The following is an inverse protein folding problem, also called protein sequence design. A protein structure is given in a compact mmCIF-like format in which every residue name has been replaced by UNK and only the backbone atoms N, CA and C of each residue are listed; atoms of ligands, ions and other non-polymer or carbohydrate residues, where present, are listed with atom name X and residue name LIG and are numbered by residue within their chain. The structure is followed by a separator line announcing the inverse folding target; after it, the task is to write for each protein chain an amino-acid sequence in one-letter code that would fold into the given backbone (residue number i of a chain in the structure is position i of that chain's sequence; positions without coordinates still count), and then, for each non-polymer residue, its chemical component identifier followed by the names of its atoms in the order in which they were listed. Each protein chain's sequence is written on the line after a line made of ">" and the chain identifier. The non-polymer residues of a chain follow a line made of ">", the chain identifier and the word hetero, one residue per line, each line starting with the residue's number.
data_IF_881646992831
#
_entry.id   IF_881646992831
#
_cell.length_a   1.000
_cell.length_b   1.000
_cell.length_c   1.000
_cell.angle_alpha   90.00
_cell.angle_beta   90.00
_cell.angle_gamma   90.00
#
_symmetry.space_group_name_H-M   'P 1'
#
loop_
_entity.id
_entity.type
_entity.pdbx_description
1 polymer ?
#
# COMPACT_ATOMS: atom_id res chain seq x y z
N UNK A 1 -1.06 20.55 23.25
CA UNK A 1 -1.34 19.02 23.74
C UNK A 1 -2.53 18.66 25.00
N UNK A 2 -4.04 18.67 23.78
CA UNK A 2 -5.28 18.64 24.62
C UNK A 2 -5.89 17.28 25.62
N UNK A 3 -4.21 17.10 26.44
CA UNK A 3 -4.81 15.70 27.44
C UNK A 3 -5.34 14.40 26.32
N UNK A 4 -5.42 14.24 24.94
CA UNK A 4 -5.86 12.89 24.68
C UNK A 4 -4.75 12.26 24.38
N UNK A 5 -3.28 12.29 24.30
CA UNK A 5 -2.54 11.12 24.27
C UNK A 5 -2.45 10.85 25.37
N UNK A 6 -2.09 9.38 26.26
CA UNK A 6 -1.68 8.96 27.50
C UNK A 6 -0.15 8.49 27.69
N UNK A 7 0.30 9.03 28.03
CA UNK A 7 1.89 8.79 28.12
C UNK A 7 2.56 7.72 28.79
N UNK A 8 0.89 7.42 29.97
CA UNK A 8 1.19 5.87 30.66
C UNK A 8 1.33 4.88 29.30
N UNK A 9 1.04 5.03 28.48
CA UNK A 9 0.21 3.29 27.74
C UNK A 9 1.86 3.40 26.78
N UNK A 10 2.78 4.67 26.53
CA UNK A 10 3.93 4.52 25.91
C UNK A 10 5.45 3.75 26.05
N UNK A 11 4.86 3.39 27.62
CA UNK A 11 6.17 2.84 28.30
C UNK A 11 6.09 1.42 28.51
N UNK A 12 4.24 1.07 27.82
CA UNK A 12 3.59 0.04 28.27
C UNK A 12 4.06 -1.25 27.09
N UNK A 13 5.02 -1.73 27.78
CA UNK A 13 5.44 -3.02 27.01
C UNK A 13 7.24 -3.78 26.79
N UNK A 14 7.80 -3.18 27.38
CA UNK A 14 9.03 -2.88 27.57
C UNK A 14 10.03 -1.91 26.32
N UNK A 15 11.18 -1.59 26.34
CA UNK A 15 11.99 -1.05 25.11
C UNK A 15 12.75 -2.23 24.27
N UNK A 16 12.07 -3.41 24.44
CA UNK A 16 12.35 -3.73 22.84
C UNK A 16 11.41 -4.90 22.67
N UNK A 17 10.82 -5.27 21.35
CA UNK A 17 10.29 -6.52 21.41
C UNK A 17 10.51 -7.54 19.87
N UNK A 18 10.79 -8.32 20.42
CA UNK A 18 11.06 -9.84 18.89
C UNK A 18 9.83 -10.08 18.38
N UNK A 19 9.84 -9.73 17.25
CA UNK A 19 8.84 -10.01 16.56
C UNK A 19 8.38 -11.55 16.76
N UNK A 20 7.17 -12.48 16.85
CA UNK A 20 6.80 -13.85 17.13
C UNK A 20 6.54 -14.33 15.78
N UNK A 21 7.59 -15.40 15.67
CA UNK A 21 6.96 -16.28 14.24
C UNK A 21 6.08 -17.20 14.32
N UNK A 22 5.11 -16.85 13.26
CA UNK A 22 4.13 -17.56 13.17
C UNK A 22 3.19 -17.46 14.51
N UNK A 23 2.55 -16.23 14.60
CA UNK A 23 1.16 -16.19 15.45
C UNK A 23 0.42 -16.27 15.83
N UNK A 24 -0.22 -16.54 14.29
CA UNK A 24 -0.98 -17.55 13.81
C UNK A 24 -0.76 -19.09 13.50
N UNK A 25 -1.66 -20.28 13.49
CA UNK A 25 -1.43 -20.88 12.82
C UNK A 25 -2.15 -20.62 11.05
N UNK A 26 -1.10 -21.38 10.12
CA UNK A 26 -2.04 -21.14 8.76
C UNK A 26 -3.30 -22.03 8.57
N UNK A 27 -4.44 -21.21 7.86
CA UNK A 27 -5.89 -21.77 7.69
C UNK A 27 -5.56 -21.46 6.17
N UNK A 28 -5.91 -22.79 5.45
CA UNK A 28 -6.23 -22.99 3.96
C UNK A 28 -7.36 -22.75 3.32
N UNK A 29 -8.25 -21.97 3.08
CA UNK A 29 -9.37 -21.44 2.19
C UNK A 29 -9.41 -21.00 1.03
N UNK A 30 -10.44 -21.90 0.42
CA UNK A 30 -9.42 -21.99 -1.08
C UNK A 30 -10.18 -20.43 -1.75
N UNK A 31 -11.64 -19.90 -1.16
CA UNK A 31 -12.08 -18.73 -1.52
C UNK A 31 -11.17 -17.44 -0.96
N UNK A 32 -10.70 -17.39 0.23
CA UNK A 32 -9.85 -16.51 0.85
C UNK A 32 -8.20 -16.65 0.06
N UNK A 33 -7.51 -17.03 -0.46
CA UNK A 33 -6.77 -17.73 -1.62
C UNK A 33 -6.93 -17.37 -2.84
N UNK A 34 -8.25 -17.64 -3.67
CA UNK A 34 -9.11 -16.93 -4.78
C UNK A 34 -8.76 -15.21 -4.51
N UNK A 35 -9.42 -14.72 -3.62
CA UNK A 35 -9.64 -13.43 -3.43
C UNK A 35 -8.16 -12.59 -3.10
N UNK A 36 -7.27 -13.34 -2.59
CA UNK A 36 -5.54 -13.11 -2.55
C UNK A 36 -5.18 -13.00 -3.07
N UNK A 37 -5.37 -13.99 -4.86
CA UNK A 37 -4.46 -13.62 -5.39
C UNK A 37 -4.96 -12.77 -6.96
N UNK A 38 -6.60 -12.23 -6.76
CA UNK A 38 -6.83 -11.55 -6.87
C UNK A 38 -6.23 -9.90 -6.66
N UNK A 39 -6.12 -9.94 -5.67
CA UNK A 39 -5.77 -8.34 -4.80
C UNK A 39 -4.66 -8.71 -5.32
N UNK A 40 -3.60 -9.53 -5.13
CA UNK A 40 -2.11 -9.18 -5.40
C UNK A 40 -1.72 -9.04 -7.13
N UNK A 41 -2.83 -9.50 -7.93
CA UNK A 41 -2.91 -9.18 -9.30
C UNK A 41 -2.62 -7.57 -9.60
N UNK A 42 -4.13 -6.92 -8.61
CA UNK A 42 -4.01 -5.61 -8.90
C UNK A 42 -2.93 -4.53 -7.74
N UNK A 43 -2.47 -5.24 -7.60
CA UNK A 43 -0.99 -5.02 -6.60
C UNK A 43 0.05 -4.59 -7.61
N UNK A 44 0.26 -5.72 -7.98
CA UNK A 44 1.13 -6.28 -9.36
C UNK A 44 1.08 -4.85 -10.40
N UNK A 45 0.17 -4.82 -10.82
CA UNK A 45 -0.25 -3.53 -11.66
C UNK A 45 0.48 -2.38 -11.29
N UNK A 46 -0.04 -2.02 -9.97
CA UNK A 46 0.02 -0.68 -9.23
C UNK A 46 1.85 -0.59 -8.95
N UNK A 47 2.37 -1.96 -8.32
CA UNK A 47 4.00 -1.63 -8.75
C UNK A 47 4.38 -1.80 -9.83
N UNK A 48 4.00 -2.03 -10.81
CA UNK A 48 4.30 -1.97 -12.15
C UNK A 48 4.19 -0.31 -12.60
N UNK A 49 3.17 0.49 -12.54
CA UNK A 49 3.71 1.62 -12.65
C UNK A 49 4.28 2.67 -11.31
N UNK A 50 4.11 1.95 -10.66
CA UNK A 50 4.84 2.68 -9.49
C UNK A 50 6.45 2.82 -9.55
N UNK A 51 6.65 1.74 -10.11
CA UNK A 51 8.57 1.29 -10.53
C UNK A 51 8.95 2.40 -11.59
N UNK A 52 7.55 1.95 -12.75
CA UNK A 52 8.19 2.83 -14.08
C UNK A 52 8.05 4.05 -13.69
N UNK A 53 7.04 4.99 -13.03
CA UNK A 53 7.19 6.40 -12.57
C UNK A 53 8.27 6.72 -11.73
N UNK A 54 8.77 5.89 -10.89
CA UNK A 54 9.90 5.77 -9.80
C UNK A 54 11.34 6.11 -10.73
N UNK A 55 11.37 5.21 -12.20
CA UNK A 55 12.56 5.48 -13.15
C UNK A 55 12.34 6.85 -14.15
N UNK A 56 11.39 7.04 -14.57
CA UNK A 56 10.92 7.82 -15.32
C UNK A 56 11.15 8.68 -14.60
N UNK A 57 10.41 9.27 -13.58
CA UNK A 57 11.01 10.77 -12.72
C UNK A 57 12.35 10.99 -11.89
N UNK A 58 12.67 10.05 -11.83
CA UNK A 58 13.83 9.78 -10.44
C UNK A 58 14.96 9.92 -11.75
N UNK A 59 15.42 8.83 -12.56
CA UNK A 59 16.67 8.14 -13.45
C UNK A 59 16.45 9.11 -14.25
N UNK A 60 15.10 9.72 -15.10
CA UNK A 60 15.09 10.36 -16.51
C UNK A 60 15.51 9.04 -17.49
N UNK A 61 15.16 8.19 -17.10
CA UNK A 61 15.19 7.16 -18.14
C UNK A 61 14.24 5.67 -18.24
N UNK A 62 13.43 5.33 -19.43
CA UNK A 62 12.93 3.95 -19.09
C UNK A 62 12.93 3.06 -18.29
N UNK A 63 11.94 2.13 -17.72
CA UNK A 63 12.28 1.62 -17.13
C UNK A 63 12.71 -0.21 -18.00
N UNK A 64 13.41 -1.29 -17.32
CA UNK A 64 13.99 -2.12 -17.74
C UNK A 64 12.78 -3.53 -17.74
N UNK A 65 13.00 -4.54 -18.04
CA UNK A 65 12.00 -5.57 -17.77
C UNK A 65 12.42 -6.35 -16.71
N UNK A 66 13.78 -6.43 -16.31
CA UNK A 66 14.62 -6.80 -15.36
C UNK A 66 14.38 -6.14 -13.61
N UNK A 67 14.07 -4.43 -13.67
CA UNK A 67 13.55 -3.94 -12.70
C UNK A 67 12.18 -4.18 -12.25
N UNK A 68 11.29 -4.35 -13.56
CA UNK A 68 10.24 -5.04 -13.05
C UNK A 68 9.63 -6.12 -12.76
N UNK A 69 10.56 -7.16 -13.20
CA UNK A 69 10.11 -8.46 -12.61
C UNK A 69 11.20 -8.35 -11.09
N UNK A 70 12.17 -7.46 -10.61
CA UNK A 70 12.22 -7.23 -9.72
C UNK A 70 11.68 -6.80 -8.52
N UNK A 71 11.13 -6.18 -8.95
CA UNK A 71 10.07 -5.13 -7.78
C UNK A 71 9.25 -5.60 -7.76
N UNK A 72 8.59 -6.78 -8.42
CA UNK A 72 7.33 -7.69 -8.19
C UNK A 72 7.63 -8.58 -7.26
N UNK A 73 8.76 -9.58 -7.48
CA UNK A 73 9.69 -10.08 -6.78
C UNK A 73 9.87 -10.25 -5.18
N UNK A 74 10.27 -8.15 -5.31
CA UNK A 74 10.65 -7.83 -3.99
C UNK A 74 9.17 -8.01 -3.09
N UNK A 75 8.14 -7.22 -3.41
CA UNK A 75 6.36 -7.19 -3.37
C UNK A 75 6.06 -8.80 -2.89
N UNK A 76 6.42 -9.77 -3.72
CA UNK A 76 6.21 -11.28 -2.92
C UNK A 76 7.12 -12.02 -2.51
N UNK A 77 8.47 -11.76 -2.10
CA UNK A 77 8.87 -11.93 -1.18
C UNK A 77 8.82 -11.72 0.43
N UNK A 78 8.62 -9.87 0.24
CA UNK A 78 8.87 -9.63 1.23
C UNK A 78 7.07 -9.95 1.69
N UNK A 79 6.39 -9.69 1.13
CA UNK A 79 4.72 -10.03 1.59
C UNK A 79 4.82 -11.53 2.33
N UNK A 80 5.25 -12.20 1.68
CA UNK A 80 5.45 -13.78 2.51
C UNK A 80 5.96 -13.90 3.67
N UNK A 81 7.63 -12.96 3.80
CA UNK A 81 8.10 -12.83 4.92
C UNK A 81 7.32 -11.97 6.03
N UNK A 82 6.29 -11.16 5.71
CA UNK A 82 5.35 -10.01 6.27
C UNK A 82 4.34 -11.01 7.20
N UNK A 83 4.14 -12.15 6.10
CA UNK A 83 3.18 -13.35 6.32
C UNK A 83 3.58 -14.29 7.69
N UNK A 84 4.81 -14.34 7.64
CA UNK A 84 5.39 -15.43 8.48
C UNK A 84 5.53 -15.02 10.34
N UNK A 85 5.56 -13.39 10.18
CA UNK A 85 5.39 -12.74 11.25
C UNK A 85 3.96 -12.03 11.75
N UNK A 86 2.93 -12.55 10.69
CA UNK A 86 1.24 -12.22 10.86
C UNK A 86 0.95 -11.10 10.62
N UNK A 87 1.76 -10.14 9.67
CA UNK A 87 1.68 -8.79 9.36
C UNK A 87 1.20 -9.18 7.78
N UNK A 88 0.20 -7.79 7.57
CA UNK A 88 -0.24 -7.57 6.40
C UNK A 88 0.64 -7.44 5.22
N UNK A 89 0.39 -8.22 3.81
CA UNK A 89 1.08 -7.96 2.78
C UNK A 89 1.84 -6.67 2.26
N UNK A 90 2.72 -6.32 2.08
CA UNK A 90 2.99 -5.19 1.55
C UNK A 90 3.33 -5.18 -0.17
N UNK A 91 3.21 -3.89 -0.15
CA UNK A 91 3.41 -3.19 -1.60
C UNK A 91 4.47 -1.80 -1.95
N UNK A 92 4.36 -1.25 -3.04
CA UNK A 92 5.00 -0.70 -3.42
C UNK A 92 4.46 0.89 -2.70
N UNK A 93 5.25 1.90 -2.17
CA UNK A 93 4.26 3.47 -1.55
C UNK A 93 4.50 4.34 -2.62
N UNK A 94 3.28 4.76 -3.69
CA UNK A 94 3.10 5.22 -4.48
C UNK A 94 3.79 6.97 -3.99
N UNK A 95 3.46 7.07 -3.15
CA UNK A 95 4.17 8.83 -2.67
C UNK A 95 4.86 9.02 -2.62
N UNK A 96 5.93 7.68 -2.61
CA UNK A 96 7.33 8.07 -2.89
C UNK A 96 7.91 8.02 -3.78
N UNK A 97 7.02 8.43 -4.80
CA UNK A 97 7.47 8.39 -6.13
C UNK A 97 7.35 10.15 -6.72
N UNK A 98 6.91 10.28 -5.66
CA UNK A 98 6.41 11.82 -6.01
C UNK A 98 7.76 12.66 -5.00
N UNK A 99 7.77 12.16 -4.23
CA UNK A 99 8.92 12.43 -3.44
C UNK A 99 10.61 12.43 -4.27
N UNK A 100 10.63 11.15 -4.69
CA UNK A 100 11.91 10.63 -5.55
C UNK A 100 11.61 11.63 -6.94
N UNK A 101 11.12 12.07 -7.04
CA UNK A 101 10.82 12.92 -8.30
C UNK A 101 11.17 14.33 -8.04
N UNK A 102 10.78 14.80 -6.94
CA UNK A 102 10.94 16.29 -6.89
C UNK A 102 12.23 16.17 -5.80
N UNK A 103 12.65 15.41 -5.00
CA UNK A 103 14.18 15.34 -4.14
C UNK A 103 15.23 15.05 -5.68
N UNK A 104 14.92 14.27 -6.73
CA UNK A 104 15.78 13.22 -7.59
C UNK A 104 16.79 12.36 -6.67
N UNK A 105 16.75 12.28 -5.06
CA UNK A 105 17.20 11.46 -4.61
C UNK A 105 17.05 9.87 -4.55
N UNK A 106 17.60 9.22 -5.54
CA UNK A 106 17.95 8.02 -6.07
C UNK A 106 19.01 6.85 -5.61
N UNK A 107 20.19 7.55 -4.68
CA UNK A 107 20.92 6.86 -4.08
C UNK A 107 20.32 5.39 -3.20
N UNK A 108 21.06 4.48 -3.47
CA UNK A 108 20.84 2.79 -2.53
C UNK A 108 21.00 3.08 -1.21
N UNK A 109 22.21 3.75 -1.07
CA UNK A 109 22.56 4.06 0.36
C UNK A 109 21.57 4.38 1.14
N UNK A 110 21.20 5.74 0.60
CA UNK A 110 20.15 6.74 1.23
C UNK A 110 18.75 5.95 1.66
N UNK A 111 18.14 4.88 0.54
CA UNK A 111 16.96 4.52 1.18
C UNK A 111 17.06 3.29 2.11
N UNK A 112 18.29 2.40 1.68
CA UNK A 112 18.53 1.25 2.95
C UNK A 112 18.93 1.89 4.19
N UNK A 113 19.54 3.18 4.46
CA UNK A 113 19.34 3.79 5.61
C UNK A 113 18.03 3.87 6.39
N UNK A 114 17.40 4.44 5.53
CA UNK A 114 15.67 4.51 5.64
C UNK A 114 15.49 3.55 6.18
N UNK A 115 15.18 1.98 5.26
CA UNK A 115 15.05 0.67 5.62
C UNK A 115 15.71 0.45 7.01
N UNK A 116 16.16 0.86 7.12
CA UNK A 116 16.84 -0.03 8.46
C UNK A 116 16.54 1.28 9.66
N UNK A 117 16.60 2.39 9.60
CA UNK A 117 16.20 2.96 10.27
C UNK A 117 14.34 2.56 10.57
N UNK A 118 13.50 2.20 10.19
CA UNK A 118 12.22 1.95 9.72
C UNK A 118 12.19 0.14 10.92
N UNK A 119 13.29 -0.78 10.30
CA UNK A 119 13.52 -1.84 11.21
C UNK A 119 13.70 -1.51 12.84
N UNK A 120 14.59 -1.02 12.70
CA UNK A 120 15.04 -0.50 14.38
C UNK A 120 13.66 0.17 15.10
N UNK A 121 13.35 1.15 14.67
CA UNK A 121 11.67 1.16 15.32
C UNK A 121 10.62 0.52 14.96
N UNK A 122 10.58 -0.45 14.43
CA UNK A 122 10.05 -1.30 14.30
C UNK A 122 10.17 -2.40 15.68
N UNK A 123 11.34 -2.45 15.97
CA UNK A 123 11.68 -3.17 17.52
C UNK A 123 11.56 -2.94 18.51
N UNK A 124 11.10 -1.30 18.32
CA UNK A 124 10.73 -0.46 19.80
C UNK A 124 9.44 -0.14 19.76
N UNK A 125 8.84 -1.07 21.14
CA UNK A 125 7.06 -0.97 21.30
C UNK A 125 7.04 0.78 21.51
N UNK A 126 7.72 1.18 22.45
CA UNK A 126 7.61 2.89 22.29
C UNK A 126 7.33 3.53 21.16
N UNK A 127 8.00 3.31 19.99
CA UNK A 127 7.42 4.18 19.04
C UNK A 127 6.09 3.61 18.23
N UNK A 128 5.70 2.17 18.42
CA UNK A 128 4.32 1.88 17.87
C UNK A 128 3.31 2.30 18.59
N UNK A 129 3.26 2.40 19.90
CA UNK A 129 2.65 2.90 20.88
C UNK A 129 2.46 3.88 21.01
N UNK A 130 3.44 5.17 20.38
CA UNK A 130 3.23 6.64 19.89
C UNK A 130 2.16 6.67 19.07
N UNK A 131 2.43 6.33 17.97
CA UNK A 131 1.39 6.16 16.66
C UNK A 131 0.23 5.88 17.11
N UNK A 132 0.45 4.45 18.17
CA UNK A 132 -1.49 4.00 18.10
C UNK A 132 -2.18 5.07 18.96
N UNK A 133 -1.18 5.66 19.96
CA UNK A 133 -1.94 6.94 20.98
C UNK A 133 -2.50 8.31 20.22
N UNK A 134 -1.85 8.13 18.69
CA UNK A 134 -2.67 9.48 17.98
C UNK A 134 -4.01 9.44 17.87
N UNK A 135 -4.61 10.97 18.17
CA UNK A 135 -6.33 10.87 17.91
C UNK A 135 -6.20 10.59 17.08
N UNK A 136 -7.60 9.94 16.50
CA UNK A 136 -8.17 9.82 15.55
C UNK A 136 -8.29 10.62 14.41
N UNK A 137 -8.54 11.56 14.72
CA UNK A 137 -8.50 13.52 14.57
C UNK A 137 -7.47 13.60 13.82
N UNK A 138 -6.76 13.37 14.06
CA UNK A 138 -5.28 13.93 13.85
C UNK A 138 -4.91 12.96 12.70
N UNK A 139 -4.96 11.84 12.97
CA UNK A 139 -4.62 10.47 11.86
C UNK A 139 -5.66 10.77 11.14
N UNK A 140 -7.28 11.32 11.13
CA UNK A 140 -7.92 11.63 9.80
C UNK A 140 -7.28 12.86 8.65
N UNK A 141 -6.76 13.68 9.41
CA UNK A 141 -6.64 14.76 8.60
C UNK A 141 -5.09 14.48 8.01
N UNK A 142 -4.65 13.38 8.54
CA UNK A 142 -3.00 13.14 7.61
C UNK A 142 -3.34 12.20 6.49
N UNK A 143 -4.66 11.14 6.83
CA UNK A 143 -5.39 10.50 6.01
C UNK A 143 -5.67 11.15 4.68
N UNK A 144 -6.60 12.39 4.61
CA UNK A 144 -7.06 12.93 3.62
C UNK A 144 -5.77 13.70 2.86
N UNK A 145 -4.92 14.34 3.32
CA UNK A 145 -4.03 14.50 2.73
C UNK A 145 -3.15 13.78 2.06
N UNK A 146 -2.82 12.34 1.97
CA UNK A 146 -1.99 11.40 1.46
C UNK A 146 -3.05 10.47 0.78
N UNK A 147 -3.95 10.34 0.46
CA UNK A 147 -5.10 10.06 -0.41
C UNK A 147 -5.20 11.37 -1.35
N UNK A 148 -5.37 12.40 -1.15
CA UNK A 148 -4.88 13.91 -2.19
C UNK A 148 -4.10 13.52 -2.72
N UNK A 149 -2.87 13.32 -2.23
CA UNK A 149 -1.54 13.24 -2.82
C UNK A 149 -1.86 12.02 -3.65
N UNK A 150 -1.93 10.90 -3.59
CA UNK A 150 -2.44 9.79 -4.46
C UNK A 150 -3.02 10.02 -5.43
N UNK A 151 -4.27 10.91 -5.32
CA UNK A 151 -5.25 10.46 -6.53
C UNK A 151 -4.16 11.79 -7.51
N UNK A 152 -3.44 12.78 -7.00
CA UNK A 152 -3.00 13.62 -7.76
C UNK A 152 -1.18 13.47 -8.58
N UNK A 153 -1.20 12.31 -7.97
CA UNK A 153 -0.08 11.16 -8.25
C UNK A 153 -0.90 10.17 -9.80
N UNK A 154 -1.74 9.93 -9.62
CA UNK A 154 -2.69 8.83 -10.43
C UNK A 154 -2.97 9.84 -11.66
N UNK A 155 -3.27 11.36 -11.30
CA UNK A 155 -3.69 12.14 -12.53
C UNK A 155 -2.56 12.20 -13.11
N UNK A 156 -1.43 12.58 -12.52
CA UNK A 156 -0.10 13.22 -13.52
C UNK A 156 0.53 11.69 -14.31
N UNK A 157 0.19 10.92 -13.28
CA UNK A 157 0.70 9.63 -14.50
C UNK A 157 -0.67 9.13 -15.94
N UNK A 158 -1.62 9.40 -15.66
CA UNK A 158 -2.66 9.58 -17.04
C UNK A 158 -2.33 10.74 -17.92
N UNK A 159 -1.72 11.95 -17.14
CA UNK A 159 -1.62 12.94 -18.24
C UNK A 159 -0.53 12.31 -19.02
N UNK A 160 0.46 11.79 -18.16
CA UNK A 160 1.49 11.35 -18.64
C UNK A 160 1.31 10.59 -20.06
N UNK A 161 0.57 9.38 -19.68
CA UNK A 161 0.35 9.02 -20.58
C UNK A 161 -0.72 9.34 -22.09
N UNK A 162 -0.52 10.61 -22.15
CA UNK A 162 -1.39 11.64 -23.23
C UNK A 162 -2.68 10.81 -23.62
N UNK A 163 -3.63 11.54 -23.58
CA UNK A 163 -4.52 11.67 -23.83
C UNK A 163 -5.54 11.35 -25.28
N UNK A 164 -4.98 10.06 -26.04
CA UNK A 164 -5.48 9.17 -27.34
C UNK A 164 -6.63 8.76 -26.29
N UNK A 165 -7.74 8.22 -27.52
CA UNK A 165 -8.65 8.14 -27.31
C UNK A 165 -8.85 6.42 -26.79
N UNK A 166 -8.35 5.48 -27.00
CA UNK A 166 -7.59 4.38 -26.33
C UNK A 166 -7.18 4.72 -24.65
N UNK A 167 -6.64 5.52 -24.52
CA UNK A 167 -5.85 6.03 -23.34
C UNK A 167 -7.04 6.43 -22.25
N UNK A 168 -8.03 7.04 -22.92
CA UNK A 168 -9.00 7.90 -22.21
C UNK A 168 -10.22 6.80 -22.12
N UNK A 169 -10.50 6.04 -22.90
CA UNK A 169 -11.26 4.89 -22.75
C UNK A 169 -11.27 4.02 -21.58
N UNK A 170 -9.70 3.39 -21.53
CA UNK A 170 -9.17 3.12 -20.59
C UNK A 170 -9.47 3.41 -19.22
N UNK A 171 -9.17 4.76 -19.08
CA UNK A 171 -9.00 5.72 -17.35
C UNK A 171 -10.17 5.82 -17.16
N UNK A 172 -10.92 6.51 -18.29
CA UNK A 172 -12.80 6.69 -17.99
C UNK A 172 -13.33 5.42 -17.31
N UNK A 173 -13.01 4.37 -17.73
CA UNK A 173 -13.60 2.76 -17.44
C UNK A 173 -13.41 2.35 -16.16
N UNK A 174 -11.84 2.38 -15.66
CA UNK A 174 -11.49 2.25 -14.67
C UNK A 174 -11.94 2.78 -13.45
N UNK A 175 -12.20 4.45 -13.73
CA UNK A 175 -12.22 5.28 -12.40
C UNK A 175 -13.85 5.18 -12.72
N UNK A 176 -15.06 4.72 -13.55
CA UNK A 176 -16.47 4.46 -13.25
C UNK A 176 -16.57 3.54 -12.96
N UNK A 177 -15.59 2.28 -13.03
CA UNK A 177 -16.15 0.77 -12.11
C UNK A 177 -15.58 0.95 -10.62
N UNK A 178 -14.37 1.87 -10.54
CA UNK A 178 -13.63 1.51 -9.27
C UNK A 178 -14.32 2.67 -8.34
N UNK A 179 -15.14 4.08 -9.37
CA UNK A 179 -15.67 4.73 -7.77
C UNK A 179 -17.59 3.95 -7.98
N UNK A 180 -17.30 3.30 -8.97
CA UNK A 180 -19.37 2.73 -9.08
C UNK A 180 -19.02 1.80 -7.64
N UNK A 181 -18.03 0.89 -7.70
CA UNK A 181 -17.88 -0.20 -6.70
C UNK A 181 -17.78 0.37 -5.51
N UNK A 182 -16.96 1.41 -5.31
CA UNK A 182 -17.47 2.35 -3.84
C UNK A 182 -18.57 2.93 -3.39
N UNK A 183 -19.09 3.01 -4.47
CA UNK A 183 -20.18 4.13 -4.04
C UNK A 183 -21.61 2.72 -4.24
N UNK A 184 -21.30 1.82 -4.66
CA UNK A 184 -22.56 0.75 -4.20
C UNK A 184 -22.07 0.01 -3.00
N UNK A 185 -21.29 0.28 -2.50
CA UNK A 185 -21.13 -1.05 -1.34
C UNK A 185 -22.14 -0.98 -0.34
N UNK A 186 -23.13 0.30 -0.20
CA UNK A 186 -24.09 -0.24 0.66
C UNK A 186 -25.13 -0.89 0.09
N UNK A 187 -25.28 -0.73 -1.30
CA UNK A 187 -26.15 -1.06 -1.91
C UNK A 187 -26.48 -3.04 -2.46
N UNK A 188 -27.61 -3.87 -1.75
CA UNK A 188 -27.57 -5.12 -1.91
C UNK A 188 -27.28 -5.52 -3.04
N UNK A 189 -26.61 -5.14 -4.08
CA UNK A 189 -26.20 -4.92 -5.66
C UNK A 189 -25.62 -6.45 -5.35
N UNK A 190 -24.61 -6.72 -4.36
CA UNK A 190 -23.78 -8.20 -4.84
C UNK A 190 -24.67 -9.18 -4.00
N UNK A 191 -25.61 -9.51 -3.53
CA UNK A 191 -26.43 -10.14 -3.14
C UNK A 191 -26.79 -11.32 -5.12
N UNK A 192 -26.79 -10.40 -6.02
CA UNK A 192 -27.44 -10.76 -7.51
C UNK A 192 -26.37 -11.77 -7.71
N UNK A 193 -25.14 -11.52 -7.29
CA UNK A 193 -23.94 -12.14 -7.95
C UNK A 193 -23.72 -13.87 -6.78
N UNK A 194 -22.78 -14.94 -7.74
CA UNK A 194 -22.84 -16.19 -7.09
C UNK A 194 -21.86 -15.92 -5.19
N UNK A 195 -22.27 -16.82 -4.88
CA UNK A 195 -21.44 -16.14 -3.12
C UNK A 195 -19.80 -16.66 -3.58
N UNK A 196 -18.54 -16.55 -4.75
CA UNK A 196 -17.31 -16.37 -4.66
C UNK A 196 -17.32 -15.45 -4.72
N UNK A 197 -18.37 -14.82 -5.73
CA UNK A 197 -18.18 -13.09 -6.14
C UNK A 197 -18.48 -12.18 -4.94
N UNK A 198 -19.47 -12.71 -4.59
CA UNK A 198 -19.87 -11.63 -3.30
C UNK A 198 -19.00 -11.57 -2.26
N UNK A 199 -18.37 -12.68 -1.67
CA UNK A 199 -17.38 -12.93 -0.81
C UNK A 199 -15.80 -11.80 -0.88
N UNK A 200 -15.80 -11.77 -2.44
CA UNK A 200 -14.92 -11.05 -2.74
C UNK A 200 -14.90 -9.08 -2.81
N UNK A 201 -16.12 -9.06 -2.93
CA UNK A 201 -16.81 -7.37 -3.24
C UNK A 201 -17.39 -7.23 -2.26
N UNK A 202 -18.23 -7.60 -1.12
CA UNK A 202 -19.01 -7.36 -0.15
C UNK A 202 -18.28 -7.62 1.20
N UNK A 203 -16.79 -7.76 1.41
CA UNK A 203 -16.44 -7.70 2.33
C UNK A 203 -15.52 -6.08 2.59
N UNK A 204 -16.15 -5.65 3.74
CA UNK A 204 -15.86 -4.54 3.98
C UNK A 204 -14.44 -4.56 4.94
#
# INVERSE_FOLDING_TARGET
>A
FMGKVDLGTLMSGGLIALPRFLPYMPEFHAGAIASACIIFLVSAAETIGDTSALVSGGLGREITSEEISGSLACDGYASTIAALFGCPPVTSFSQNVGLVAMTKVVNRFTIMTGAVCMLLAGLLPPVGNFFASLPESVLGGCTIMMFGSIVISGMQMIANCGFSQRNVTIASLSLAIGIGFTATSEADIWHIFPEPIQSVFSSN
#
